data_IF_655443355378
#
_entry.id   IF_655443355378
#
_cell.length_a   1.000
_cell.length_b   1.000
_cell.length_c   1.000
_cell.angle_alpha   90.00
_cell.angle_beta   90.00
_cell.angle_gamma   90.00
#
_symmetry.space_group_name_H-M   'P 1'
#
loop_
_entity.id
_entity.type
_entity.pdbx_description
1 polymer ?
#
# COMPACT_ATOMS: atom_id res chain seq x y z
N UNK A 1 8.98 -62.21 27.92
CA UNK A 1 7.84 -61.22 28.21
C UNK A 1 8.44 -59.68 28.64
N UNK A 2 8.33 -58.84 27.77
CA UNK A 2 6.71 -58.00 27.04
C UNK A 2 6.42 -57.08 27.42
N UNK A 3 7.17 -56.17 27.44
CA UNK A 3 6.82 -54.57 27.98
C UNK A 3 7.69 -53.64 27.36
N UNK A 4 7.89 -53.45 25.90
CA UNK A 4 8.72 -52.35 25.46
C UNK A 4 7.74 -52.34 24.04
N UNK A 5 6.61 -51.62 23.67
CA UNK A 5 6.14 -51.75 22.60
C UNK A 5 5.00 -50.58 22.46
N UNK A 6 4.81 -49.53 23.61
CA UNK A 6 3.54 -48.44 23.74
C UNK A 6 4.12 -47.37 23.83
N UNK A 7 5.62 -46.80 23.55
CA UNK A 7 5.82 -45.39 23.70
C UNK A 7 5.53 -44.48 22.12
N UNK A 8 5.40 -44.87 20.81
CA UNK A 8 5.42 -44.92 19.91
C UNK A 8 4.26 -44.27 18.93
N UNK A 9 2.76 -43.98 19.59
CA UNK A 9 1.79 -43.89 19.57
C UNK A 9 1.23 -42.22 19.96
N UNK A 10 1.93 -41.26 20.32
CA UNK A 10 1.82 -39.74 21.04
C UNK A 10 1.98 -39.37 19.61
N UNK A 11 2.37 -39.07 18.72
CA UNK A 11 2.68 -38.19 17.83
C UNK A 11 1.52 -38.53 16.63
N UNK A 12 0.67 -39.02 16.81
CA UNK A 12 -0.50 -39.08 16.06
C UNK A 12 -1.50 -37.98 16.15
N UNK A 13 -1.81 -37.67 17.52
CA UNK A 13 -3.37 -37.18 18.07
C UNK A 13 -3.15 -35.60 18.33
N UNK A 14 -1.68 -35.31 17.89
CA UNK A 14 -1.04 -33.91 17.66
C UNK A 14 -1.58 -33.38 16.00
N UNK A 15 -1.70 -34.19 15.42
CA UNK A 15 -2.13 -33.70 13.86
C UNK A 15 -3.65 -33.55 13.58
N UNK A 16 -4.43 -33.22 14.69
CA UNK A 16 -5.95 -33.07 14.71
C UNK A 16 -6.71 -32.00 15.38
N UNK A 17 -5.43 -30.88 15.77
CA UNK A 17 -5.08 -29.57 15.80
C UNK A 17 -4.72 -28.72 15.30
N UNK A 18 -5.18 -28.94 13.73
CA UNK A 18 -5.54 -27.88 13.20
C UNK A 18 -6.30 -26.72 14.00
N UNK A 19 -5.55 -26.26 14.30
CA UNK A 19 -5.30 -24.83 14.93
C UNK A 19 -4.22 -24.02 14.05
N UNK A 20 -4.74 -23.21 13.38
CA UNK A 20 -4.20 -22.24 12.36
C UNK A 20 -4.52 -22.01 11.08
N UNK A 21 -5.69 -21.43 10.68
CA UNK A 21 -6.34 -21.31 9.74
C UNK A 21 -5.42 -21.12 9.10
N UNK A 22 -4.58 -19.92 9.71
CA UNK A 22 -2.95 -19.50 8.71
C UNK A 22 -2.59 -20.29 8.14
N UNK A 23 -1.87 -21.33 8.51
CA UNK A 23 -0.74 -22.38 8.04
C UNK A 23 -1.37 -23.00 7.07
N UNK A 24 -2.56 -23.47 7.04
CA UNK A 24 -2.85 -24.22 6.17
C UNK A 24 -3.48 -23.60 4.58
N UNK A 25 -3.98 -22.21 4.52
CA UNK A 25 -3.13 -21.27 3.78
C UNK A 25 -2.25 -20.90 2.90
N UNK A 26 -0.93 -21.60 4.19
CA UNK A 26 0.12 -20.55 3.73
C UNK A 26 0.69 -22.17 3.08
N UNK A 27 0.30 -23.35 3.94
CA UNK A 27 0.59 -24.45 2.94
C UNK A 27 0.40 -24.96 1.52
N UNK A 28 -1.05 -24.38 1.48
CA UNK A 28 -1.72 -24.75 0.32
C UNK A 28 -1.80 -23.69 -0.57
N UNK A 29 -1.34 -22.13 -0.45
CA UNK A 29 -0.74 -21.38 -0.90
C UNK A 29 0.82 -21.67 -1.55
N UNK A 30 1.67 -22.26 -0.76
CA UNK A 30 3.04 -22.57 -1.27
C UNK A 30 2.75 -23.71 -2.08
N UNK A 31 2.01 -24.79 -1.64
CA UNK A 31 1.41 -26.14 -2.83
C UNK A 31 1.36 -25.67 -4.06
N UNK A 32 0.47 -24.51 -3.86
CA UNK A 32 -0.30 -24.03 -5.22
C UNK A 32 0.88 -23.71 -5.71
N UNK A 33 1.40 -22.00 -5.31
CA UNK A 33 3.06 -22.19 -5.87
C UNK A 33 4.01 -23.10 -6.40
N UNK A 34 4.34 -23.77 -5.77
CA UNK A 34 5.31 -25.20 -6.61
C UNK A 34 4.60 -25.53 -6.79
N UNK A 35 3.11 -25.94 -7.50
CA UNK A 35 2.47 -26.61 -8.28
C UNK A 35 2.85 -25.88 -9.74
N UNK A 36 2.63 -24.39 -9.66
CA UNK A 36 2.25 -23.73 -11.02
C UNK A 36 3.88 -23.66 -10.97
N UNK A 37 4.39 -22.96 -10.32
CA UNK A 37 6.26 -23.32 -10.25
C UNK A 37 7.11 -24.47 -11.63
N UNK A 38 6.41 -25.42 -11.74
CA UNK A 38 6.67 -26.93 -12.12
C UNK A 38 5.76 -26.89 -13.53
N UNK A 39 4.75 -25.94 -13.16
CA UNK A 39 4.02 -25.89 -14.74
C UNK A 39 4.44 -24.79 -15.58
N UNK A 40 5.69 -24.51 -15.07
CA UNK A 40 6.31 -22.98 -16.12
C UNK A 40 5.43 -21.80 -15.83
N UNK A 41 4.38 -21.63 -14.93
CA UNK A 41 3.45 -20.11 -14.53
C UNK A 41 4.45 -19.68 -13.93
N UNK A 42 5.33 -18.61 -14.29
CA UNK A 42 5.44 -17.41 -13.42
C UNK A 42 4.27 -16.54 -12.99
N UNK A 43 3.86 -16.70 -12.00
CA UNK A 43 2.88 -15.65 -11.84
C UNK A 43 3.61 -13.91 -11.84
N UNK A 44 4.01 -13.27 -12.97
CA UNK A 44 4.65 -12.22 -12.38
C UNK A 44 3.48 -11.28 -12.21
N UNK A 45 3.18 -11.19 -10.92
CA UNK A 45 1.79 -10.53 -10.58
C UNK A 45 1.17 -10.70 -9.65
N UNK A 46 1.08 -10.19 -8.28
CA UNK A 46 0.88 -10.36 -7.21
C UNK A 46 -0.74 -11.27 -6.64
N UNK A 47 -0.66 -12.37 -6.65
CA UNK A 47 -2.20 -13.12 -7.34
C UNK A 47 -2.91 -13.32 -5.77
N UNK A 48 -2.68 -12.58 -5.21
CA UNK A 48 -3.51 -12.50 -3.82
C UNK A 48 -3.59 -11.07 -3.69
N UNK A 49 -3.76 -9.91 -4.80
CA UNK A 49 -4.33 -8.46 -4.16
C UNK A 49 -5.73 -8.99 -3.38
N UNK A 50 -6.99 -10.09 -4.10
CA UNK A 50 -8.18 -10.13 -3.71
C UNK A 50 -8.25 -10.81 -1.68
N UNK A 51 -6.54 -11.48 -1.33
CA UNK A 51 -7.11 -11.47 0.16
C UNK A 51 -6.37 -9.70 0.90
N UNK A 52 -5.92 -8.90 0.30
CA UNK A 52 -5.78 -7.34 0.96
C UNK A 52 -7.13 -7.12 1.59
N UNK A 53 -8.04 -7.56 0.73
CA UNK A 53 -9.52 -7.03 1.47
C UNK A 53 -10.33 -7.30 2.85
N UNK A 54 -9.30 -8.63 2.78
CA UNK A 54 -9.50 -9.80 3.72
C UNK A 54 -8.26 -9.58 5.07
N UNK A 55 -7.15 -9.37 5.04
CA UNK A 55 -6.03 -9.24 5.52
C UNK A 55 -6.49 -8.25 7.45
N UNK A 56 -7.37 -7.40 7.01
CA UNK A 56 -8.24 -6.44 8.08
C UNK A 56 -8.66 -7.92 9.16
N UNK A 57 -10.01 -7.78 8.35
CA UNK A 57 -10.45 -9.33 8.95
C UNK A 57 -10.09 -10.15 10.13
N UNK A 58 -9.27 -10.94 9.08
CA UNK A 58 -8.04 -11.91 9.67
C UNK A 58 -7.01 -11.47 10.68
N UNK A 59 -6.44 -9.72 10.93
CA UNK A 59 -5.59 -9.56 11.49
C UNK A 59 -6.53 -9.58 13.38
N UNK A 60 -7.78 -8.82 12.75
CA UNK A 60 -8.60 -8.73 13.94
C UNK A 60 -8.87 -9.25 14.74
N UNK A 61 -8.86 -10.69 14.02
CA UNK A 61 -9.88 -12.07 15.02
C UNK A 61 -8.54 -12.70 15.69
N UNK A 62 -7.42 -12.71 14.87
CA UNK A 62 -5.94 -12.79 15.58
C UNK A 62 -5.69 -12.45 16.68
N UNK A 63 -5.80 -11.04 16.57
CA UNK A 63 -5.35 -10.55 17.42
C UNK A 63 -6.79 -10.48 18.96
N UNK A 64 -7.60 -10.97 18.83
CA UNK A 64 -8.90 -10.79 19.24
C UNK A 64 -8.74 -12.20 20.17
N UNK A 65 -7.81 -13.36 19.21
CA UNK A 65 -8.00 -14.81 20.04
C UNK A 65 -6.79 -14.46 20.72
N UNK A 66 -5.85 -13.87 20.49
CA UNK A 66 -4.34 -13.77 21.42
C UNK A 66 -4.77 -13.14 22.39
N UNK A 67 -5.81 -12.34 22.73
CA UNK A 67 -6.11 -11.27 23.59
C UNK A 67 -7.13 -11.88 24.81
N UNK A 68 -7.65 -12.85 24.11
CA UNK A 68 -8.97 -13.83 24.65
C UNK A 68 -7.98 -14.70 25.18
N UNK A 69 -6.67 -15.83 24.59
CA UNK A 69 -5.52 -16.41 25.32
C UNK A 69 -4.74 -15.21 26.43
N UNK A 70 -4.47 -14.44 26.08
CA UNK A 70 -3.49 -13.47 26.95
C UNK A 70 -4.79 -13.73 28.69
N UNK A 71 -5.92 -13.07 28.34
CA UNK A 71 -6.77 -12.80 29.35
C UNK A 71 -6.89 -14.03 30.09
N UNK A 72 -7.17 -15.34 30.03
CA UNK A 72 -6.96 -16.76 30.20
C UNK A 72 -6.02 -17.43 31.01
N UNK A 73 -5.19 -16.83 30.42
CA UNK A 73 -3.47 -17.08 31.27
C UNK A 73 -3.44 -16.07 32.34
N UNK A 74 -4.01 -14.89 32.32
CA UNK A 74 -3.76 -14.03 33.12
C UNK A 74 -5.06 -14.28 34.60
N UNK A 75 -6.04 -14.65 33.88
CA UNK A 75 -6.65 -15.52 34.96
C UNK A 75 -5.79 -16.57 35.97
N UNK A 76 -4.77 -17.27 35.20
CA UNK A 76 -4.38 -17.72 36.11
C UNK A 76 -4.22 -19.53 35.60
N UNK A 77 -4.92 -19.51 34.64
CA UNK A 77 -5.06 -20.87 33.76
C UNK A 77 -3.55 -21.26 33.03
N UNK A 78 -2.71 -21.98 33.98
CA UNK A 78 -1.46 -22.70 33.24
C UNK A 78 -1.28 -23.33 32.24
N UNK A 79 -2.76 -23.53 31.47
CA UNK A 79 -2.49 -24.42 29.92
C UNK A 79 -1.69 -23.97 28.85
N UNK A 80 -1.35 -22.49 28.85
CA UNK A 80 -0.78 -22.22 27.76
C UNK A 80 0.81 -21.68 28.12
N UNK A 81 1.33 -22.06 26.75
CA UNK A 81 3.09 -22.02 26.70
C UNK A 81 3.12 -20.74 27.20
N UNK A 82 4.35 -19.66 27.27
CA UNK A 82 4.59 -18.11 27.58
C UNK A 82 4.97 -18.37 26.25
N UNK A 83 5.99 -19.23 25.69
CA UNK A 83 6.83 -19.30 25.02
C UNK A 83 6.27 -18.97 23.60
N UNK A 84 5.16 -19.95 23.23
CA UNK A 84 4.08 -19.94 22.12
C UNK A 84 3.45 -19.17 21.93
N UNK A 85 3.02 -18.00 23.30
CA UNK A 85 2.26 -16.86 22.88
C UNK A 85 2.83 -15.93 23.08
N UNK A 86 4.35 -15.38 22.99
CA UNK A 86 5.38 -14.31 22.97
C UNK A 86 5.49 -14.39 21.18
N UNK A 87 5.86 -15.94 20.57
CA UNK A 87 5.91 -16.20 19.33
C UNK A 87 4.37 -15.59 18.56
N UNK A 88 3.86 -16.00 19.04
CA UNK A 88 2.14 -15.76 18.22
C UNK A 88 1.99 -14.01 18.26
N UNK A 89 2.56 -13.41 19.47
CA UNK A 89 2.52 -12.10 19.88
C UNK A 89 3.06 -11.67 18.75
N UNK A 90 4.58 -11.96 18.30
CA UNK A 90 5.43 -11.21 17.45
C UNK A 90 5.27 -11.39 15.84
N UNK A 91 4.66 -12.29 15.43
CA UNK A 91 3.72 -12.97 14.32
C UNK A 91 2.98 -12.23 13.97
N UNK A 92 1.88 -11.62 14.96
CA UNK A 92 0.38 -10.48 15.00
C UNK A 92 1.50 -9.23 14.78
N UNK A 93 2.19 -8.83 15.19
CA UNK A 93 2.96 -7.55 15.57
C UNK A 93 3.47 -7.36 13.96
N UNK A 94 4.21 -8.17 13.71
CA UNK A 94 4.82 -8.33 12.18
C UNK A 94 3.74 -8.26 10.98
N UNK A 95 2.38 -8.96 11.15
CA UNK A 95 1.46 -8.83 9.74
C UNK A 95 0.85 -7.51 10.22
N UNK A 96 1.08 -6.39 10.49
CA UNK A 96 0.22 -5.23 10.84
C UNK A 96 -0.46 -4.57 9.42
N UNK A 97 -1.48 -4.80 8.99
CA UNK A 97 -1.98 -3.92 7.72
C UNK A 97 -1.80 -2.51 7.35
N UNK A 98 -1.66 -1.44 8.93
CA UNK A 98 -2.51 -0.15 9.03
C UNK A 98 -1.68 1.07 8.48
N UNK A 99 0.11 0.87 8.48
CA UNK A 99 0.67 1.68 9.07
C UNK A 99 1.81 1.45 7.76
N UNK A 100 1.13 1.78 6.43
CA UNK A 100 2.22 1.45 5.02
C UNK A 100 3.58 2.47 5.34
N UNK A 101 3.70 3.46 6.11
CA UNK A 101 5.00 4.66 6.87
C UNK A 101 5.54 3.55 7.54
N UNK A 102 5.18 2.93 8.70
CA UNK A 102 5.94 2.21 9.38
C UNK A 102 5.96 0.71 9.61
N UNK A 103 5.81 0.27 7.97
CA UNK A 103 5.75 -1.34 8.40
C UNK A 103 7.25 -1.93 8.15
N UNK A 104 8.33 -1.37 7.67
CA UNK A 104 9.44 -1.53 8.63
C UNK A 104 9.59 -2.08 10.50
N UNK A 105 9.14 -0.79 10.81
CA UNK A 105 9.22 -0.89 11.97
C UNK A 105 8.66 -1.80 12.98
N UNK A 106 7.27 -2.20 12.51
CA UNK A 106 6.52 -3.23 12.62
C UNK A 106 7.65 -5.01 12.48
N UNK A 107 8.05 -5.14 11.01
CA UNK A 107 8.34 -6.12 10.55
C UNK A 107 9.86 -6.31 11.89
N UNK A 108 10.53 -5.09 11.90
CA UNK A 108 11.66 -5.15 12.91
C UNK A 108 10.71 -5.49 14.32
N UNK A 109 10.20 -5.30 14.88
CA UNK A 109 9.43 -4.90 16.15
C UNK A 109 9.07 -6.81 15.95
N UNK A 110 8.36 -7.17 15.29
CA UNK A 110 7.51 -8.79 15.31
C UNK A 110 8.68 -9.71 14.80
N UNK A 111 9.70 -9.77 13.97
CA UNK A 111 10.61 -10.10 14.01
C UNK A 111 11.59 -10.52 14.79
N UNK A 112 11.69 -9.61 15.48
CA UNK A 112 13.16 -9.62 16.71
C UNK A 112 11.72 -10.29 17.81
N UNK A 113 10.62 -10.30 18.18
CA UNK A 113 10.14 -10.72 19.20
C UNK A 113 10.15 -12.80 18.58
N UNK A 114 9.25 -12.74 17.22
CA UNK A 114 9.61 -14.33 17.03
C UNK A 114 11.40 -14.89 16.72
N UNK A 115 12.26 -14.33 16.29
CA UNK A 115 13.63 -14.21 16.78
C UNK A 115 13.93 -14.22 17.95
N UNK A 116 13.48 -13.45 19.14
CA UNK A 116 13.43 -14.37 20.57
C UNK A 116 12.80 -15.46 21.09
N UNK A 117 11.69 -15.78 20.41
CA UNK A 117 10.91 -16.85 21.54
C UNK A 117 11.63 -18.38 20.52
N UNK A 118 12.07 -18.00 19.32
CA UNK A 118 12.96 -19.71 18.44
C UNK A 118 14.13 -19.60 19.44
N UNK A 119 14.65 -18.70 19.79
CA UNK A 119 16.17 -18.46 20.58
C UNK A 119 15.81 -19.49 22.40
N UNK A 120 14.67 -19.00 22.83
CA UNK A 120 14.26 -19.50 24.15
C UNK A 120 13.94 -20.86 23.69
N UNK A 121 13.18 -21.38 22.52
CA UNK A 121 13.00 -22.37 22.52
C UNK A 121 13.59 -23.16 22.18
N UNK A 122 15.17 -23.28 21.29
CA UNK A 122 16.34 -23.71 21.09
C UNK A 122 17.14 -23.71 22.33
N UNK A 123 17.38 -23.25 23.04
CA UNK A 123 18.08 -22.97 24.36
C UNK A 123 17.21 -23.66 25.19
N UNK A 124 16.09 -24.11 25.45
CA UNK A 124 15.69 -25.43 26.36
C UNK A 124 15.92 -26.44 26.14
N UNK A 125 15.59 -26.58 24.20
CA UNK A 125 16.09 -27.96 24.15
C UNK A 125 17.57 -28.50 24.13
N UNK A 126 18.74 -27.30 24.19
CA UNK A 126 19.89 -28.14 23.96
C UNK A 126 20.54 -27.57 25.34
N UNK A 127 19.73 -27.30 26.55
CA UNK A 127 20.14 -26.66 28.17
C UNK A 127 19.40 -27.79 28.63
N UNK A 128 19.78 -29.39 28.72
CA UNK A 128 19.23 -29.83 29.59
C UNK A 128 20.09 -30.05 30.98
N UNK A 129 20.82 -28.46 31.45
CA UNK A 129 21.74 -28.22 32.33
C UNK A 129 21.89 -27.27 33.14
N UNK A 130 21.10 -26.07 32.66
CA UNK A 130 20.83 -24.62 32.86
C UNK A 130 19.64 -23.73 33.10
N UNK A 131 19.79 -23.66 34.39
CA UNK A 131 17.95 -23.28 34.88
C UNK A 131 18.24 -21.53 34.63
N UNK A 132 17.57 -21.26 34.38
CA UNK A 132 18.10 -19.70 34.20
C UNK A 132 16.27 -19.01 34.13
N UNK A 133 15.67 -18.17 35.71
CA UNK A 133 14.75 -17.70 35.62
C UNK A 133 14.06 -17.19 34.88
N UNK A 134 12.85 -17.15 34.31
CA UNK A 134 12.03 -16.65 32.99
C UNK A 134 11.48 -15.55 34.00
N UNK A 135 11.35 -15.22 35.21
CA UNK A 135 10.34 -14.50 35.45
C UNK A 135 10.49 -13.17 35.18
N UNK A 136 11.22 -12.47 35.16
CA UNK A 136 12.17 -10.99 34.56
C UNK A 136 11.67 -10.50 33.92
N UNK A 137 11.88 -11.29 32.68
CA UNK A 137 12.10 -11.08 31.41
C UNK A 137 11.06 -10.32 30.33
N UNK A 138 9.78 -11.42 31.02
CA UNK A 138 8.72 -10.66 30.35
C UNK A 138 8.31 -9.11 30.34
N UNK A 139 7.91 -8.57 31.75
CA UNK A 139 7.20 -7.19 31.84
C UNK A 139 8.43 -6.35 32.06
N UNK A 140 9.43 -7.00 31.94
CA UNK A 140 10.72 -5.84 31.38
C UNK A 140 10.38 -5.20 29.81
N UNK A 141 10.41 -6.41 28.57
CA UNK A 141 10.37 -5.70 27.68
C UNK A 141 8.72 -5.45 27.18
N UNK A 142 7.67 -5.97 28.10
CA UNK A 142 6.73 -4.86 27.57
C UNK A 142 6.44 -3.44 28.05
N UNK A 143 7.52 -3.28 28.97
CA UNK A 143 7.50 -1.31 29.68
C UNK A 143 8.63 -1.03 28.92
N UNK A 144 9.91 -1.22 28.55
CA UNK A 144 10.57 -0.82 27.63
C UNK A 144 10.50 -0.01 26.47
N UNK A 145 8.92 -0.91 25.49
CA UNK A 145 8.60 -0.56 24.18
C UNK A 145 7.32 0.21 24.24
N UNK A 146 6.77 0.54 25.69
CA UNK A 146 5.75 1.64 25.47
C UNK A 146 6.01 2.91 26.09
N UNK A 147 7.51 2.91 26.33
CA UNK A 147 8.12 4.31 26.55
C UNK A 147 8.09 5.27 24.90
N UNK A 148 8.81 4.79 23.94
CA UNK A 148 9.04 5.78 23.15
C UNK A 148 7.70 5.85 22.21
N UNK A 149 6.34 5.73 22.39
CA UNK A 149 5.13 5.88 21.61
C UNK A 149 4.00 7.39 22.09
N UNK A 150 4.74 7.54 23.22
CA UNK A 150 3.84 8.75 24.00
C UNK A 150 4.96 9.86 23.71
N UNK A 151 5.92 10.42 23.25
CA UNK A 151 7.01 11.19 22.63
C UNK A 151 7.23 11.91 21.39
N UNK A 152 6.52 11.07 20.36
CA UNK A 152 6.24 11.74 19.04
C UNK A 152 5.06 12.23 18.81
N UNK A 153 4.02 11.87 19.66
CA UNK A 153 2.66 12.73 19.26
C UNK A 153 2.34 13.65 19.69
N UNK A 154 3.37 14.45 20.00
CA UNK A 154 3.03 15.92 21.11
C UNK A 154 3.79 17.42 20.12
N UNK A 155 4.34 17.36 19.26
CA UNK A 155 5.05 18.04 18.22
C UNK A 155 4.43 17.90 16.99
N UNK A 156 3.18 18.01 16.40
CA UNK A 156 2.46 18.04 15.23
C UNK A 156 1.83 19.32 14.89
N UNK A 157 2.12 20.39 15.89
CA UNK A 157 1.25 21.92 15.83
C UNK A 157 1.48 22.77 16.23
N UNK A 158 2.77 23.42 15.53
CA UNK A 158 2.78 24.81 15.43
C UNK A 158 3.89 25.28 14.05
N UNK A 159 3.28 25.22 13.01
CA UNK A 159 3.25 26.12 12.25
C UNK A 159 1.84 26.65 11.52
N UNK A 160 1.68 27.87 12.09
CA UNK A 160 0.46 28.62 11.66
C UNK A 160 1.37 29.82 11.67
N UNK A 161 1.08 30.50 10.36
CA UNK A 161 1.48 31.85 9.97
C UNK A 161 2.81 32.65 10.62
N UNK A 162 3.72 33.22 10.02
CA UNK A 162 3.70 34.66 8.78
C UNK A 162 4.90 34.89 8.45
N UNK A 163 4.82 35.21 7.41
CA UNK A 163 5.96 36.09 6.28
C UNK A 163 5.67 36.32 5.10
N UNK A 164 4.76 37.15 5.02
CA UNK A 164 4.76 38.18 3.99
C UNK A 164 5.77 39.33 4.19
N UNK A 165 6.88 39.08 3.43
CA UNK A 165 7.83 40.32 3.59
C UNK A 165 7.88 40.64 2.05
N UNK A 166 7.77 41.50 1.44
CA UNK A 166 7.58 42.38 -0.32
C UNK A 166 8.34 42.10 -0.94
N UNK A 167 7.70 41.87 -2.53
CA UNK A 167 8.77 42.11 -3.61
C UNK A 167 9.45 43.67 -3.30
N UNK A 168 10.71 44.04 -3.96
CA UNK A 168 11.16 44.54 -4.99
C UNK A 168 10.92 45.22 -6.65
N UNK A 169 10.17 45.95 -7.01
CA UNK A 169 10.40 45.95 -7.97
C UNK A 169 11.15 47.08 -8.34
N UNK A 170 11.36 47.30 -10.10
CA UNK A 170 12.87 46.93 -10.57
C UNK A 170 14.05 48.18 -10.71
N UNK A 171 15.40 47.89 -11.05
CA UNK A 171 15.90 48.59 -11.68
C UNK A 171 16.49 47.93 -12.69
N UNK A 172 16.90 49.19 -13.99
CA UNK A 172 16.72 48.91 -15.64
C UNK A 172 17.77 50.59 -16.04
N UNK A 173 18.67 50.91 -16.60
CA UNK A 173 19.28 49.57 -17.02
C UNK A 173 20.93 50.65 -17.31
N UNK A 174 21.75 49.32 -17.52
CA UNK A 174 23.06 49.03 -18.23
C UNK A 174 23.99 48.23 -18.74
N UNK A 175 23.85 48.06 -19.78
CA UNK A 175 25.16 47.42 -20.46
C UNK A 175 25.87 46.45 -19.99
N UNK A 176 25.77 44.85 -20.46
CA UNK A 176 26.66 44.35 -21.05
C UNK A 176 26.11 43.21 -22.24
N UNK A 177 26.66 43.92 -23.46
CA UNK A 177 26.00 43.41 -24.95
C UNK A 177 26.50 41.84 -25.42
N UNK A 178 26.43 41.23 -26.59
CA UNK A 178 26.56 40.41 -27.29
C UNK A 178 26.43 38.57 -26.95
N UNK A 179 26.15 37.97 -27.10
CA UNK A 179 25.39 37.64 -28.35
C UNK A 179 24.68 36.10 -27.79
N UNK A 180 23.53 35.83 -28.27
CA UNK A 180 23.49 35.53 -29.56
C UNK A 180 22.16 35.00 -30.37
N UNK A 181 21.56 35.28 -31.04
CA UNK A 181 20.16 35.31 -31.91
C UNK A 181 20.06 34.14 -31.78
N UNK A 182 18.28 33.24 -31.02
CA UNK A 182 18.02 31.88 -31.49
C UNK A 182 16.64 32.45 -30.79
N UNK A 183 15.64 32.90 -32.14
CA UNK A 183 14.42 32.88 -31.71
C UNK A 183 14.02 31.54 -31.91
N UNK A 184 14.40 31.07 -30.88
CA UNK A 184 14.02 29.42 -30.87
C UNK A 184 12.68 29.80 -30.14
N UNK A 185 11.30 29.59 -30.81
CA UNK A 185 10.03 29.25 -30.46
C UNK A 185 10.20 28.09 -29.85
N UNK A 186 9.71 28.12 -28.25
CA UNK A 186 10.04 27.19 -27.26
C UNK A 186 8.77 25.98 -27.52
N UNK A 187 8.99 25.56 -28.58
CA UNK A 187 7.77 24.27 -28.47
C UNK A 187 7.40 23.98 -27.32
N UNK A 188 6.27 23.79 -27.05
CA UNK A 188 5.19 23.63 -25.63
C UNK A 188 5.58 21.70 -25.63
N UNK A 189 6.32 21.36 -24.88
CA UNK A 189 6.61 20.21 -24.77
C UNK A 189 4.93 19.33 -24.44
N UNK A 190 4.36 19.02 -25.60
CA UNK A 190 3.18 18.33 -24.91
C UNK A 190 2.84 16.61 -25.34
N UNK A 191 4.07 16.34 -25.15
CA UNK A 191 4.28 15.16 -25.04
C UNK A 191 4.76 14.50 -23.57
N UNK A 192 4.58 15.44 -22.22
CA UNK A 192 4.47 14.60 -20.88
C UNK A 192 3.02 14.05 -20.21
N UNK A 193 3.03 12.50 -19.99
CA UNK A 193 1.89 12.56 -18.75
C UNK A 193 1.36 13.26 -17.89
N UNK A 194 0.52 13.07 -17.77
CA UNK A 194 -0.22 14.01 -16.31
C UNK A 194 -0.83 13.37 -15.47
N UNK A 195 -1.11 13.22 -14.31
CA UNK A 195 -1.35 12.07 -13.28
C UNK A 195 -2.58 13.21 -12.71
N UNK A 196 -3.29 12.35 -11.66
CA UNK A 196 -3.79 12.40 -10.74
C UNK A 196 -4.17 11.47 -9.30
N UNK A 197 -4.07 11.24 -8.21
CA UNK A 197 -4.52 10.17 -7.46
C UNK A 197 -4.86 10.91 -6.12
N UNK A 198 -6.43 10.99 -6.55
CA UNK A 198 -7.69 11.49 -5.45
C UNK A 198 -8.88 10.69 -5.90
N UNK A 199 -9.71 10.20 -4.75
CA UNK A 199 -10.88 9.20 -4.22
C UNK A 199 -10.43 8.08 -4.31
N UNK A 200 -9.04 7.64 -4.42
CA UNK A 200 -8.85 6.19 -4.43
C UNK A 200 -8.69 5.30 -5.92
N UNK A 201 -9.09 6.67 -7.08
CA UNK A 201 -8.55 6.00 -8.54
C UNK A 201 -7.32 7.18 -8.70
N UNK A 202 -6.24 6.57 -9.43
CA UNK A 202 -5.10 7.08 -10.49
C UNK A 202 -5.48 7.24 -11.52
N UNK A 203 -5.50 8.55 -12.13
CA UNK A 203 -6.08 9.03 -13.30
C UNK A 203 -4.71 9.44 -13.87
N UNK A 204 -4.24 8.85 -15.32
CA UNK A 204 -3.11 9.17 -16.03
C UNK A 204 -3.96 9.53 -17.17
N UNK A 205 -3.15 10.63 -18.27
CA UNK A 205 -3.36 11.13 -19.06
C UNK A 205 -1.97 11.51 -20.09
N UNK A 206 -2.09 10.87 -21.37
CA UNK A 206 -0.86 11.14 -22.09
C UNK A 206 -1.24 11.55 -23.36
N UNK A 207 -0.88 12.89 -23.93
CA UNK A 207 -1.14 13.50 -25.52
C UNK A 207 -0.67 12.04 -26.41
N UNK A 208 -1.04 11.96 -27.60
CA UNK A 208 -0.78 11.26 -28.24
C UNK A 208 -0.56 11.75 -29.50
N UNK A 209 -1.46 12.45 -29.77
CA UNK A 209 -1.76 13.46 -31.68
C UNK A 209 -2.20 14.84 -30.43
N UNK A 210 -1.33 15.76 -31.10
CA UNK A 210 -2.34 17.23 -30.85
C UNK A 210 -2.06 18.29 -32.09
N UNK A 211 -1.91 17.60 -33.17
CA UNK A 211 -2.23 18.75 -34.51
C UNK A 211 -3.50 18.92 -35.32
N UNK A 212 -4.45 17.00 -35.32
CA UNK A 212 -5.44 17.42 -35.99
C UNK A 212 -6.52 16.80 -35.20
N UNK A 213 -6.66 16.19 -34.57
CA UNK A 213 -7.35 15.35 -33.31
C UNK A 213 -6.28 15.30 -32.32
N UNK A 214 -6.98 16.23 -31.18
CA UNK A 214 -6.10 15.71 -30.01
C UNK A 214 -6.39 14.31 -29.59
N UNK A 215 -5.68 13.71 -29.31
CA UNK A 215 -6.05 12.19 -29.25
C UNK A 215 -5.10 12.36 -27.88
N UNK A 216 -5.90 11.50 -26.48
CA UNK A 216 -5.17 11.19 -25.29
C UNK A 216 -5.44 9.65 -25.16
N UNK A 217 -4.62 9.15 -24.84
CA UNK A 217 -4.54 7.88 -24.04
C UNK A 217 -4.79 8.13 -22.87
N UNK A 218 -5.91 7.66 -21.80
CA UNK A 218 -6.53 8.05 -20.56
C UNK A 218 -6.55 6.31 -19.93
N UNK A 219 -6.10 6.29 -18.54
CA UNK A 219 -5.57 4.91 -18.32
C UNK A 219 -6.21 5.65 -16.57
N UNK A 220 -7.14 4.90 -16.26
CA UNK A 220 -8.04 5.23 -15.04
C UNK A 220 -7.74 3.72 -13.78
N UNK A 221 -7.28 3.59 -12.93
CA UNK A 221 -6.96 2.54 -12.37
C UNK A 221 -7.20 2.76 -11.09
N UNK A 222 -7.90 1.98 -10.41
CA UNK A 222 -8.49 1.33 -9.08
C UNK A 222 -8.42 -0.03 -8.57
N UNK A 223 -8.46 -0.12 -7.12
CA UNK A 223 -8.63 -1.50 -6.36
C UNK A 223 -9.99 -1.33 -5.56
N UNK A 224 -10.66 0.17 -5.49
CA UNK A 224 -12.10 0.18 -4.54
C UNK A 224 -12.83 0.73 -5.62
N UNK A 225 -12.96 0.92 -6.54
CA UNK A 225 -14.24 1.65 -7.56
C UNK A 225 -14.58 0.93 -8.88
N UNK A 226 -15.57 0.75 -8.86
CA UNK A 226 -16.00 0.40 -9.90
C UNK A 226 -16.10 1.18 -11.25
N UNK A 227 -15.28 1.36 -12.00
CA UNK A 227 -15.13 2.25 -12.91
C UNK A 227 -16.25 2.09 -14.39
N UNK A 228 -16.86 1.03 -14.64
CA UNK A 228 -17.52 0.72 -15.71
C UNK A 228 -18.73 1.54 -16.18
N UNK A 229 -19.41 2.31 -14.74
CA UNK A 229 -20.30 3.40 -14.88
C UNK A 229 -19.73 4.78 -15.34
N UNK A 230 -19.09 4.94 -15.54
CA UNK A 230 -17.92 5.89 -15.72
C UNK A 230 -17.87 5.97 -17.61
N UNK A 231 -18.38 7.30 -18.02
CA UNK A 231 -18.19 7.33 -19.88
C UNK A 231 -17.64 9.17 -19.76
N UNK A 232 -16.41 8.87 -20.38
CA UNK A 232 -15.59 10.09 -20.21
C UNK A 232 -16.29 11.20 -21.26
N UNK A 233 -17.19 10.70 -22.35
CA UNK A 233 -17.67 11.28 -23.58
C UNK A 233 -18.58 12.01 -22.54
N UNK A 234 -19.06 12.03 -21.59
CA UNK A 234 -20.20 12.81 -20.52
C UNK A 234 -19.51 13.54 -19.68
N UNK A 235 -18.12 12.92 -19.06
CA UNK A 235 -17.51 13.33 -17.35
C UNK A 235 -16.53 13.98 -17.98
N UNK A 236 -16.03 14.52 -19.17
CA UNK A 236 -14.63 14.99 -19.38
C UNK A 236 -14.77 16.36 -20.29
N UNK A 237 -13.96 17.20 -20.19
CA UNK A 237 -14.46 18.33 -21.41
C UNK A 237 -12.79 18.82 -21.44
N UNK A 238 -12.71 19.64 -22.43
CA UNK A 238 -11.49 20.68 -22.75
C UNK A 238 -11.58 22.08 -22.44
N UNK A 239 -10.70 22.62 -22.08
CA UNK A 239 -10.58 23.98 -22.02
C UNK A 239 -9.44 24.39 -22.86
N UNK A 240 -9.65 25.48 -23.29
CA UNK A 240 -8.44 26.03 -24.08
C UNK A 240 -7.68 27.47 -23.52
N UNK A 241 -6.66 27.80 -23.97
CA UNK A 241 -6.29 29.05 -23.47
C UNK A 241 -6.83 30.41 -23.33
N UNK A 242 -7.79 30.01 -23.89
CA UNK A 242 -8.79 31.45 -24.17
C UNK A 242 -9.92 31.32 -22.95
N UNK A 243 -10.44 30.25 -22.71
CA UNK A 243 -11.42 29.71 -21.67
C UNK A 243 -12.81 29.25 -22.18
N UNK A 244 -12.28 28.73 -23.32
CA UNK A 244 -13.59 28.24 -24.36
C UNK A 244 -13.75 26.83 -24.10
N UNK A 245 -14.60 26.25 -23.68
CA UNK A 245 -15.38 24.46 -23.54
C UNK A 245 -15.20 24.13 -24.43
N UNK A 246 -14.98 22.51 -24.82
CA UNK A 246 -15.37 21.41 -25.92
C UNK A 246 -15.44 20.12 -25.14
N UNK A 247 -16.25 19.47 -25.95
CA UNK A 247 -16.78 18.19 -25.61
C UNK A 247 -15.75 17.37 -26.44
N UNK A 248 -15.76 16.09 -25.69
CA UNK A 248 -15.11 14.93 -26.70
C UNK A 248 -15.97 14.63 -27.87
N UNK A 249 -15.35 14.16 -28.70
CA UNK A 249 -15.79 14.21 -29.39
C UNK A 249 -15.85 12.29 -29.52
N UNK A 250 -15.19 11.61 -28.84
CA UNK A 250 -15.60 10.26 -28.71
C UNK A 250 -14.64 9.21 -26.86
N UNK A 251 -15.01 8.27 -26.73
CA UNK A 251 -14.30 7.72 -25.89
C UNK A 251 -14.13 6.40 -26.08
N UNK A 252 -13.18 5.97 -26.38
CA UNK A 252 -12.95 4.66 -26.90
C UNK A 252 -12.12 3.86 -25.81
N UNK A 253 -13.01 2.98 -25.06
CA UNK A 253 -12.32 2.37 -23.91
C UNK A 253 -11.54 0.83 -24.26
N UNK A 254 -10.52 0.40 -23.55
CA UNK A 254 -9.93 -0.64 -23.66
C UNK A 254 -10.16 -1.70 -21.98
N UNK A 255 -10.64 -2.82 -21.72
CA UNK A 255 -11.06 -2.94 -20.79
C UNK A 255 -11.92 -3.17 -20.12
N UNK A 256 -12.14 -3.42 -18.23
CA UNK A 256 -13.37 -3.12 -17.75
C UNK A 256 -12.88 -3.29 -16.30
N UNK A 257 -14.15 -2.99 -15.47
CA UNK A 257 -13.77 -3.09 -13.80
C UNK A 257 -13.35 -1.92 -13.42
N UNK A 258 -11.83 -2.42 -12.72
CA UNK A 258 -11.26 -1.59 -11.56
C UNK A 258 -9.79 -1.29 -12.20
N UNK A 259 -9.63 -1.56 -14.16
CA UNK A 259 -8.54 -0.98 -14.76
C UNK A 259 -9.42 -0.56 -16.08
N UNK A 260 -9.56 0.61 -16.33
CA UNK A 260 -10.04 1.24 -18.07
C UNK A 260 -8.85 1.34 -18.60
N UNK A 261 -8.50 1.80 -19.74
CA UNK A 261 -7.51 2.72 -20.66
C UNK A 261 -7.98 2.76 -21.81
N UNK A 262 -8.12 4.00 -22.71
CA UNK A 262 -9.14 3.94 -23.64
C UNK A 262 -8.51 5.44 -24.29
N UNK A 263 -8.87 5.75 -25.50
CA UNK A 263 -8.62 6.80 -26.35
C UNK A 263 -9.79 8.16 -26.35
N UNK A 264 -9.22 9.29 -25.46
CA UNK A 264 -10.47 10.29 -25.59
C UNK A 264 -9.64 11.18 -26.92
N UNK A 265 -11.19 11.30 -27.63
CA UNK A 265 -10.29 12.30 -28.62
C UNK A 265 -11.12 13.77 -28.94
N UNK A 266 -10.34 14.86 -29.02
CA UNK A 266 -11.56 15.98 -29.12
C UNK A 266 -10.76 16.96 -30.58
N UNK A 267 -11.89 17.59 -31.10
CA UNK A 267 -11.32 18.43 -32.50
C UNK A 267 -10.18 18.89 -32.27
N UNK A 268 -9.65 19.32 -33.50
CA UNK A 268 -8.52 20.40 -34.03
C UNK A 268 -8.53 21.86 -33.29
N UNK A 269 -8.21 21.87 -32.30
CA UNK A 269 -7.60 23.26 -32.16
C UNK A 269 -6.38 23.82 -32.62
N UNK A 270 -5.94 25.30 -32.17
CA UNK A 270 -5.02 25.78 -32.16
C UNK A 270 -4.39 26.17 -30.78
N UNK A 271 -3.78 24.46 -30.15
CA UNK A 271 -3.48 24.82 -28.71
C UNK A 271 -2.09 25.78 -28.67
N UNK A 272 -1.92 26.44 -29.34
CA UNK A 272 -0.30 27.01 -29.16
C UNK A 272 -0.36 27.88 -27.58
N UNK A 273 -1.10 28.23 -27.05
CA UNK A 273 -1.68 28.69 -25.71
C UNK A 273 -1.66 27.83 -24.61
N UNK A 274 -1.33 26.43 -24.61
CA UNK A 274 -1.77 25.05 -24.11
C UNK A 274 -4.00 24.87 -23.73
N UNK A 275 -3.52 23.91 -23.21
CA UNK A 275 -5.24 23.36 -22.55
C UNK A 275 -4.95 22.83 -21.60
N UNK A 276 -6.06 22.87 -21.13
CA UNK A 276 -6.44 21.82 -19.64
C UNK A 276 -7.62 20.99 -20.20
N UNK A 277 -7.37 19.52 -19.60
CA UNK A 277 -8.17 18.42 -19.66
C UNK A 277 -9.13 18.75 -18.10
N UNK A 278 -10.16 18.23 -17.99
CA UNK A 278 -11.15 18.46 -17.09
C UNK A 278 -11.82 16.85 -16.80
N UNK A 279 -11.91 16.47 -16.36
CA UNK A 279 -12.34 15.10 -15.43
C UNK A 279 -13.43 15.29 -14.20
N UNK A 280 -15.09 15.09 -14.43
CA UNK A 280 -15.47 15.25 -13.18
C UNK A 280 -16.06 14.49 -12.67
N UNK A 281 -16.80 14.23 -11.43
CA UNK A 281 -17.27 13.30 -10.55
C UNK A 281 -16.73 11.67 -10.35
N UNK A 282 -15.56 11.55 -11.03
CA UNK A 282 -15.27 10.29 -10.74
C UNK A 282 -14.92 9.88 -8.97
N UNK A 283 -15.48 9.09 -8.63
CA UNK A 283 -15.21 8.26 -7.22
C UNK A 283 -15.05 9.41 -6.36
N UNK A 284 -16.51 10.34 -6.47
CA UNK A 284 -16.90 11.58 -5.27
C UNK A 284 -15.99 12.36 -5.25
N UNK A 285 -14.79 12.93 -6.39
CA UNK A 285 -14.13 13.91 -6.42
C UNK A 285 -15.01 14.79 -7.80
N UNK A 286 -15.21 15.85 -7.18
CA UNK A 286 -15.79 16.86 -8.17
C UNK A 286 -15.10 16.99 -9.35
N UNK A 287 -14.06 17.47 -9.60
CA UNK A 287 -13.12 17.78 -10.45
C UNK A 287 -11.79 17.42 -10.67
N UNK A 288 -10.82 17.43 -11.52
CA UNK A 288 -9.89 16.98 -11.77
C UNK A 288 -9.10 17.24 -13.00
N UNK A 289 -8.45 18.26 -13.13
CA UNK A 289 -7.21 18.73 -13.73
C UNK A 289 -6.01 18.60 -14.36
N UNK A 290 -5.96 18.63 -15.63
CA UNK A 290 -4.91 18.20 -16.24
C UNK A 290 -4.26 19.47 -16.94
N UNK A 291 -2.95 19.86 -16.83
CA UNK A 291 -2.70 21.14 -17.64
C UNK A 291 -1.42 21.04 -18.41
N UNK A 292 -1.59 21.93 -19.84
CA UNK A 292 0.01 21.21 -20.95
C UNK A 292 0.23 23.27 -21.00
#
# INVERSE_FOLDING_TARGET
>A
MKERLLGTGGCFSGATSLLGSWQVCHNLCLGAIALLSILGITLTGMPFLFLQDYALPFWLIAVSLLSVTLFLRLRGMKCVNERMLLLNSGLIVAGMPFFVEYSTSFYLIGGFLVAFSIFLFIKERTSSKIYIPTKVIVPGVIMLFLIPMGTQWFNADNDTGANSVAQPLPQSPEEASLNLSSNEERAIDFSSPRENLEGGVRITITPINVTDILTLEVSLNTHSVDLDRYNLTELAYLKDGSGNVYKPLSWESDGGGHHISGILKFSSLNYTQGFEIVIENIAGIKERNFTW
#
